data_IF_228469636525
#
_entry.id   IF_228469636525
#
_cell.length_a   1.000
_cell.length_b   1.000
_cell.length_c   1.000
_cell.angle_alpha   90.00
_cell.angle_beta   90.00
_cell.angle_gamma   90.00
#
_symmetry.space_group_name_H-M   'P 1'
#
loop_
_entity.id
_entity.type
_entity.pdbx_description
1 polymer ?
#
# COMPACT_ATOMS: atom_id res chain seq x y z
N UNK A 1 -13.31 6.53 -0.60
CA UNK A 1 -12.21 5.65 -1.60
C UNK A 1 -11.43 6.70 -2.09
N UNK A 2 -10.14 6.37 -1.62
CA UNK A 2 -8.85 6.91 -1.70
C UNK A 2 -8.94 6.81 -3.51
N UNK A 3 -8.30 7.61 -4.19
CA UNK A 3 -8.15 7.57 -5.51
C UNK A 3 -6.60 8.11 -5.81
N UNK A 4 -6.06 7.77 -7.30
CA UNK A 4 -4.74 8.03 -7.38
C UNK A 4 -3.97 9.09 -7.61
N UNK A 5 -3.10 9.22 -6.98
CA UNK A 5 -2.21 10.25 -6.06
C UNK A 5 -2.50 10.87 -4.97
N UNK A 6 -3.26 10.33 -4.20
CA UNK A 6 -3.76 10.44 -2.56
C UNK A 6 -2.86 10.03 -1.92
N UNK A 7 -2.58 9.94 -0.99
CA UNK A 7 -1.40 9.39 0.27
C UNK A 7 -2.34 8.59 0.79
N UNK A 8 -1.93 7.45 1.02
CA UNK A 8 -2.94 6.36 1.99
C UNK A 8 -2.61 6.42 3.47
N UNK A 9 -3.65 6.64 4.37
CA UNK A 9 -3.64 6.88 5.92
C UNK A 9 -2.99 5.24 6.31
N UNK A 10 -3.80 4.35 6.14
CA UNK A 10 -3.40 2.86 6.67
C UNK A 10 -2.78 1.71 5.97
N UNK A 11 -1.85 1.24 6.27
CA UNK A 11 -0.78 0.31 5.66
C UNK A 11 -2.23 -1.26 5.47
N UNK A 12 -2.52 -1.81 4.40
CA UNK A 12 -3.17 -2.11 4.11
C UNK A 12 -3.44 -2.80 2.46
N UNK A 13 -4.15 -3.86 2.22
CA UNK A 13 -4.77 -4.05 0.68
C UNK A 13 -5.79 -3.11 0.50
N UNK A 14 -5.63 -3.02 -1.30
CA UNK A 14 -6.91 -1.97 -1.84
C UNK A 14 -6.69 -2.74 -3.17
N UNK A 15 -7.75 -2.66 -3.53
CA UNK A 15 -8.57 -3.16 -4.75
C UNK A 15 -8.57 -1.97 -6.05
N UNK A 16 -8.59 -1.94 -6.64
CA UNK A 16 -8.59 -0.77 -7.92
C UNK A 16 -10.55 -1.47 -8.56
N UNK A 17 -11.27 -0.15 -8.08
CA UNK A 17 -12.50 -0.21 -8.42
C UNK A 17 -12.66 -0.96 -10.34
N UNK A 18 -12.09 0.16 -11.02
CA UNK A 18 -11.78 -0.03 -12.47
C UNK A 18 -11.73 -1.37 -13.29
N UNK A 19 -10.30 -1.98 -12.72
CA UNK A 19 -10.09 -2.98 -13.17
C UNK A 19 -10.18 -4.38 -12.44
N UNK A 20 -10.37 -4.46 -10.69
CA UNK A 20 -10.30 -5.20 -9.56
C UNK A 20 -8.80 -5.83 -9.40
N UNK A 21 -7.65 -5.42 -9.57
CA UNK A 21 -6.54 -5.34 -9.52
C UNK A 21 -6.43 -4.83 -7.85
N UNK A 22 -5.52 -6.03 -7.00
CA UNK A 22 -5.06 -5.61 -5.68
C UNK A 22 -3.95 -5.38 -5.34
N UNK A 23 -3.71 -4.65 -4.50
CA UNK A 23 -1.97 -3.96 -4.39
C UNK A 23 -1.78 -3.71 -2.64
N UNK A 24 -0.77 -3.89 -2.32
CA UNK A 24 -0.68 -3.71 -1.00
C UNK A 24 0.27 -2.32 -1.22
N UNK A 25 -0.75 -1.32 -0.06
CA UNK A 25 -0.08 0.33 -0.18
C UNK A 25 0.39 0.33 1.26
N UNK A 26 1.32 0.67 1.61
CA UNK A 26 1.86 1.43 2.79
C UNK A 26 1.25 2.54 3.51
N UNK A 27 1.85 2.82 4.73
CA UNK A 27 0.97 3.94 5.34
C UNK A 27 1.83 5.12 4.91
N UNK A 28 1.35 6.51 4.51
CA UNK A 28 1.97 7.54 3.90
C UNK A 28 2.49 7.41 2.31
N UNK A 29 1.98 6.00 1.62
CA UNK A 29 2.41 6.24 0.40
C UNK A 29 1.19 6.53 -0.37
N UNK A 30 1.73 7.00 -1.96
CA UNK A 30 0.61 7.28 -2.51
C UNK A 30 0.45 6.12 -3.74
N UNK A 31 -1.37 6.49 -3.63
CA UNK A 31 -2.05 5.47 -4.36
C UNK A 31 -1.55 5.45 -6.43
N UNK A 32 -1.26 4.72 -6.22
CA UNK A 32 -0.65 4.68 -7.75
C UNK A 32 -2.16 4.55 -9.03
N UNK A 33 -2.14 5.11 -10.36
CA UNK A 33 -2.45 5.18 -11.25
C UNK A 33 -2.91 3.73 -12.05
N UNK A 34 -3.95 3.27 -12.62
CA UNK A 34 -3.89 1.94 -13.01
C UNK A 34 -3.28 1.86 -13.93
N UNK A 35 -2.39 0.74 -14.33
CA UNK A 35 -1.60 0.80 -15.65
C UNK A 35 -2.79 0.51 -16.94
N UNK A 36 -3.58 0.04 -17.05
CA UNK A 36 -4.67 -0.06 -18.07
C UNK A 36 -5.31 1.23 -18.54
N UNK A 37 -5.55 2.12 -17.78
CA UNK A 37 -6.03 3.69 -17.79
C UNK A 37 -5.34 4.53 -17.32
N UNK A 38 -3.81 4.87 -17.50
CA UNK A 38 -2.95 5.80 -17.55
C UNK A 38 -3.24 7.00 -17.30
N UNK A 39 -4.44 7.42 -18.05
CA UNK A 39 -4.51 8.86 -18.64
C UNK A 39 -6.21 8.98 -17.32
N UNK A 40 -6.50 8.19 -16.67
CA UNK A 40 -7.93 8.25 -15.71
C UNK A 40 -7.41 8.45 -14.65
N UNK A 41 -8.44 8.78 -13.76
CA UNK A 41 -8.00 8.69 -12.14
C UNK A 41 -8.44 7.33 -11.61
N UNK A 42 -8.07 6.76 -10.64
CA UNK A 42 -8.00 5.19 -10.36
C UNK A 42 -8.46 5.07 -8.71
N UNK A 43 -9.48 4.46 -8.98
CA UNK A 43 -10.16 4.76 -7.21
C UNK A 43 -9.71 3.35 -6.88
N UNK A 44 -9.41 3.67 -5.84
CA UNK A 44 -9.36 1.96 -4.57
C UNK A 44 -10.16 1.88 -4.00
N UNK A 45 -10.76 0.47 -3.34
CA UNK A 45 -11.53 0.04 -2.67
C UNK A 45 -10.31 -0.45 -1.91
N UNK A 46 -10.72 0.02 -0.04
CA UNK A 46 -9.94 -0.72 0.64
C UNK A 46 -10.66 -1.99 0.87
N UNK A 47 -9.71 -3.04 1.00
CA UNK A 47 -10.68 -4.36 1.08
C UNK A 47 -10.07 -5.02 2.51
N UNK A 48 -8.93 -4.60 3.23
CA UNK A 48 -8.13 -4.94 4.16
C UNK A 48 -7.21 -4.70 4.77
N UNK A 49 -7.22 -3.67 6.35
CA UNK A 49 -6.30 -3.30 7.44
C UNK A 49 -5.37 -4.19 7.83
N UNK A 50 -4.13 -3.72 7.53
CA UNK A 50 -2.83 -4.45 8.07
C UNK A 50 -2.41 -3.72 8.63
N UNK A 51 -1.97 -4.89 10.23
CA UNK A 51 -1.66 -4.32 11.19
C UNK A 51 -0.13 -3.48 10.69
N UNK A 52 0.27 -2.54 10.81
CA UNK A 52 2.14 -1.99 10.84
C UNK A 52 2.96 -2.90 11.65
N UNK A 53 3.09 -4.08 11.69
CA UNK A 53 3.60 -4.75 12.84
C UNK A 53 4.78 -4.59 12.28
N UNK A 54 5.90 -3.62 13.60
CA UNK A 54 7.39 -3.41 13.24
C UNK A 54 8.10 -4.45 12.81
N UNK A 55 8.73 -4.43 11.49
CA UNK A 55 9.58 -5.34 11.01
C UNK A 55 10.86 -5.56 12.34
N UNK A 56 10.76 -6.72 13.39
CA UNK A 56 11.44 -6.60 14.22
C UNK A 56 12.82 -6.76 13.39
N UNK A 57 13.75 -5.41 13.67
CA UNK A 57 14.88 -5.54 13.01
C UNK A 57 15.74 -6.59 13.54
N UNK A 58 16.22 -7.64 12.87
CA UNK A 58 16.80 -8.34 13.50
C UNK A 58 18.18 -7.58 14.20
N UNK A 59 18.01 -7.35 15.84
CA UNK A 59 19.36 -6.53 15.72
C UNK A 59 20.61 -7.39 15.70
N UNK A 60 21.87 -6.39 15.15
CA UNK A 60 22.98 -6.73 14.65
C UNK A 60 23.81 -8.13 15.94
N UNK A 61 23.76 -9.19 15.45
CA UNK A 61 24.63 -10.16 16.17
C UNK A 61 26.31 -9.53 16.13
N UNK A 62 26.59 -8.72 16.94
CA UNK A 62 28.05 -9.03 17.63
C UNK A 62 28.87 -9.95 17.55
N UNK A 63 29.56 -10.29 17.09
CA UNK A 63 30.85 -11.34 17.61
C UNK A 63 30.84 -10.84 19.09
N UNK A 64 31.31 -11.69 20.14
CA UNK A 64 31.91 -11.39 21.55
C UNK A 64 33.30 -12.13 21.64
N UNK A 65 34.13 -11.19 21.72
CA UNK A 65 35.43 -11.24 21.90
C UNK A 65 35.74 -12.60 22.05
#
# INVERSE_FOLDING_TARGET
MPQSGEKNTTFGIYKSVCCGFEIVIRTDAEFPTCSNHPNLKTTWQQIEILDDMPLRAKSKSEPAA
#
